data_IF_282182929258
#
_entry.id   IF_282182929258
#
_cell.length_a   1.000
_cell.length_b   1.000
_cell.length_c   1.000
_cell.angle_alpha   90.00
_cell.angle_beta   90.00
_cell.angle_gamma   90.00
#
_symmetry.space_group_name_H-M   'P 1'
#
loop_
_entity.id
_entity.type
_entity.pdbx_description
1 polymer ?
#
# COMPACT_ATOMS: atom_id res chain seq x y z
N UNK A 1 -14.53 8.28 8.11
CA UNK A 1 -13.18 7.89 7.05
C UNK A 1 -11.99 8.80 7.19
N UNK A 2 -12.18 10.11 7.71
CA UNK A 2 -10.85 10.74 7.80
C UNK A 2 -9.70 9.99 8.77
N UNK A 3 -9.78 9.26 9.57
CA UNK A 3 -8.91 8.53 10.78
C UNK A 3 -8.21 7.50 9.74
N UNK A 4 -9.32 7.09 8.57
CA UNK A 4 -8.84 5.65 8.06
C UNK A 4 -7.63 6.37 6.84
N UNK A 5 -8.44 7.44 6.01
CA UNK A 5 -7.41 8.03 5.19
C UNK A 5 -6.19 8.42 5.64
N UNK A 6 -5.61 8.98 7.03
CA UNK A 6 -4.46 9.30 7.48
C UNK A 6 -3.93 8.24 8.27
N UNK A 7 -4.28 7.02 9.12
CA UNK A 7 -3.32 6.20 9.38
C UNK A 7 -3.67 5.55 8.19
N UNK A 8 -4.15 4.97 7.23
CA UNK A 8 -3.72 4.15 6.06
C UNK A 8 -2.56 4.88 5.20
N UNK A 9 -2.25 5.94 4.66
CA UNK A 9 -1.51 7.20 4.59
C UNK A 9 0.33 7.02 5.26
N UNK A 10 -0.12 7.09 6.56
CA UNK A 10 0.73 7.18 7.62
C UNK A 10 1.40 5.56 7.56
N UNK A 11 1.11 4.49 7.28
CA UNK A 11 0.79 3.28 7.42
C UNK A 11 2.05 3.14 6.59
N UNK A 12 1.31 3.32 5.44
CA UNK A 12 2.26 3.34 3.64
C UNK A 12 3.17 3.79 4.09
N UNK A 13 3.55 5.14 4.43
CA UNK A 13 4.99 5.90 4.14
C UNK A 13 5.80 4.90 5.06
N UNK A 14 5.44 4.82 6.24
CA UNK A 14 6.34 3.61 7.14
C UNK A 14 6.68 2.73 6.08
N UNK A 15 6.40 1.93 6.36
CA UNK A 15 6.22 0.83 5.55
C UNK A 15 6.65 0.78 4.08
N UNK A 16 7.23 1.65 3.70
CA UNK A 16 7.82 2.19 1.93
C UNK A 16 9.17 2.61 2.57
N UNK A 17 9.35 3.92 4.03
CA UNK A 17 10.82 3.99 3.82
C UNK A 17 11.70 2.46 5.06
N UNK A 18 10.46 1.95 6.20
CA UNK A 18 11.35 0.68 6.47
C UNK A 18 11.59 -0.23 5.06
N UNK A 19 10.80 -0.34 4.37
CA UNK A 19 10.95 -1.36 3.43
C UNK A 19 12.34 -1.14 2.51
N UNK A 20 12.66 0.45 2.18
CA UNK A 20 13.65 0.88 1.55
C UNK A 20 15.03 0.32 2.28
N UNK A 21 14.65 0.99 3.75
CA UNK A 21 15.98 0.88 4.16
C UNK A 21 16.34 -0.63 4.82
N UNK A 22 15.50 -1.68 4.57
CA UNK A 22 16.17 -3.25 5.02
C UNK A 22 17.10 -3.42 3.14
N UNK A 23 16.08 -2.42 2.35
CA UNK A 23 16.83 -3.16 0.75
C UNK A 23 17.85 -2.45 0.39
N UNK A 24 18.27 -1.37 0.89
CA UNK A 24 19.34 -0.28 0.54
C UNK A 24 20.77 -0.96 1.14
N UNK A 25 20.94 -2.16 1.68
CA UNK A 25 21.56 -2.86 2.23
C UNK A 25 22.25 -4.33 1.35
N UNK A 26 20.99 -4.28 0.04
CA UNK A 26 21.40 -5.37 -0.43
C UNK A 26 21.80 -5.32 -1.70
N UNK A 27 23.07 -5.55 -1.71
CA UNK A 27 23.87 -5.50 -3.25
C UNK A 27 24.13 -6.53 -3.88
N UNK A 28 25.08 -6.78 -5.09
CA UNK A 28 24.96 -7.88 -5.68
C UNK A 28 26.25 -8.78 -5.24
N UNK A 29 26.95 -8.55 -4.12
CA UNK A 29 27.85 -9.15 -3.21
C UNK A 29 27.35 -9.34 -2.08
N UNK A 30 26.37 -8.97 -1.73
CA UNK A 30 25.44 -9.63 -0.35
C UNK A 30 25.45 -11.19 -0.30
N UNK A 31 25.46 -12.04 0.55
CA UNK A 31 25.38 -13.30 1.17
C UNK A 31 24.06 -13.62 0.95
N UNK A 32 23.74 -14.45 0.72
CA UNK A 32 22.20 -15.36 0.07
C UNK A 32 21.61 -15.38 1.03
N UNK A 33 22.11 -15.15 2.57
CA UNK A 33 21.71 -15.40 3.91
C UNK A 33 21.10 -14.47 4.06
N UNK A 34 21.99 -13.05 4.01
CA UNK A 34 21.46 -11.66 4.23
C UNK A 34 20.37 -11.12 3.49
N UNK A 35 20.67 -11.56 2.13
CA UNK A 35 19.35 -11.00 0.88
C UNK A 35 18.35 -11.86 1.43
N UNK A 36 18.40 -12.91 1.97
CA UNK A 36 17.11 -14.24 2.40
C UNK A 36 16.63 -13.39 3.58
N UNK A 37 17.17 -12.79 4.77
CA UNK A 37 17.09 -12.10 5.76
C UNK A 37 16.08 -11.43 5.34
N UNK A 38 16.42 -9.83 4.57
CA UNK A 38 15.68 -9.00 4.09
C UNK A 38 14.83 -9.59 3.40
N UNK A 39 14.41 -10.47 2.20
CA UNK A 39 13.55 -10.77 1.62
C UNK A 39 12.58 -11.43 2.94
N UNK A 40 12.85 -12.14 3.66
CA UNK A 40 11.57 -12.34 4.62
C UNK A 40 10.89 -10.94 5.99
N UNK A 41 11.90 -10.30 6.06
CA UNK A 41 11.89 -9.46 6.43
C UNK A 41 10.26 -8.25 5.77
N UNK A 42 10.23 -8.30 4.71
CA UNK A 42 9.82 -7.67 3.46
C UNK A 42 8.34 -8.32 3.68
N UNK A 43 8.19 -9.95 3.64
CA UNK A 43 7.67 -10.61 3.61
C UNK A 43 6.28 -10.85 4.77
N UNK A 44 7.04 -10.56 5.98
CA UNK A 44 6.16 -11.08 7.35
C UNK A 44 6.06 -9.35 8.26
N UNK A 45 7.05 -8.32 7.55
CA UNK A 45 6.71 -7.42 8.28
C UNK A 45 6.10 -5.93 7.30
N UNK A 46 6.70 -5.72 6.27
CA UNK A 46 6.22 -4.62 4.97
C UNK A 46 5.21 -4.96 4.65
N UNK A 47 5.02 -6.20 3.67
CA UNK A 47 3.95 -6.75 2.82
C UNK A 47 2.52 -6.38 3.73
N UNK A 48 3.05 -7.44 4.83
CA UNK A 48 1.41 -7.19 6.04
C UNK A 48 0.51 -5.58 5.87
N UNK A 49 1.80 -4.46 6.49
CA UNK A 49 1.77 -3.65 6.92
C UNK A 49 1.42 -2.85 5.58
N UNK A 50 1.67 -2.87 4.25
CA UNK A 50 1.18 -2.16 2.89
C UNK A 50 -0.56 -2.78 2.52
N UNK A 51 -0.26 -4.31 2.97
CA UNK A 51 -1.81 -4.71 3.10
C UNK A 51 -3.02 -4.31 3.85
N UNK A 52 -3.07 -3.92 5.12
CA UNK A 52 -3.60 -3.22 6.15
C UNK A 52 -4.04 -2.13 5.73
N UNK A 53 -2.91 -1.39 5.41
CA UNK A 53 -2.95 0.06 4.60
C UNK A 53 -3.67 0.37 3.34
N UNK A 54 -3.64 -0.68 2.53
CA UNK A 54 -4.87 -0.98 1.34
C UNK A 54 -6.32 -1.39 1.74
N UNK A 55 -6.36 -2.31 2.54
CA UNK A 55 -7.56 -2.60 3.32
C UNK A 55 -8.39 -1.31 4.40
N UNK A 56 -7.37 0.08 4.60
CA UNK A 56 -7.90 0.99 4.84
C UNK A 56 -8.10 2.00 3.89
N UNK A 57 -7.33 2.38 2.75
CA UNK A 57 -7.32 3.88 2.13
C UNK A 57 -8.09 3.34 0.62
N UNK A 58 -8.07 1.68 0.32
CA UNK A 58 -8.93 1.58 -1.12
C UNK A 58 -10.23 2.04 -0.72
N UNK A 59 -11.06 1.02 -0.02
CA UNK A 59 -12.41 1.26 0.27
C UNK A 59 -12.92 2.58 0.14
N UNK A 60 -12.19 3.84 1.23
CA UNK A 60 -12.46 4.61 1.76
C UNK A 60 -12.01 6.17 1.17
N UNK A 61 -11.25 5.39 0.22
CA UNK A 61 -10.77 6.02 -1.44
C UNK A 61 -11.77 6.53 -2.30
N UNK A 62 -12.02 5.12 -2.23
CA UNK A 62 -13.88 4.65 -3.04
C UNK A 62 -14.88 5.61 -2.69
N UNK A 63 -15.29 5.25 -1.18
CA UNK A 63 -15.97 5.93 -0.63
C UNK A 63 -16.28 7.48 -0.56
N UNK A 64 -15.51 8.18 -0.61
CA UNK A 64 -15.20 9.49 -0.59
C UNK A 64 -15.49 10.62 -2.12
N UNK A 65 -15.51 9.43 -3.10
CA UNK A 65 -16.33 10.08 -4.55
C UNK A 65 -17.68 10.21 -4.40
N UNK A 66 -18.15 9.53 -3.68
CA UNK A 66 -19.60 10.53 -3.06
C UNK A 66 -19.92 11.29 -2.02
N UNK A 67 -20.56 12.69 -2.31
CA UNK A 67 -20.73 14.02 -2.05
C UNK A 67 -21.51 13.48 -0.92
N UNK A 68 -22.33 12.86 -0.37
CA UNK A 68 -23.08 12.14 0.78
C UNK A 68 -21.89 11.86 1.59
N UNK A 69 -21.17 10.99 1.16
CA UNK A 69 -20.81 10.45 2.04
C UNK A 69 -19.38 11.23 2.83
N UNK A 70 -18.80 12.16 1.51
CA UNK A 70 -17.68 13.44 2.34
C UNK A 70 -18.46 14.09 3.07
N UNK A 71 -19.92 14.59 2.81
CA UNK A 71 -20.56 15.56 3.89
C UNK A 71 -21.06 14.71 5.33
N UNK A 72 -21.46 13.38 5.79
CA UNK A 72 -21.58 12.86 6.48
C UNK A 72 -20.25 12.47 7.30
N UNK A 73 -18.94 12.48 6.81
CA UNK A 73 -17.76 12.66 7.22
C UNK A 73 -17.13 13.24 7.89
N UNK A 74 -17.55 15.01 7.63
CA UNK A 74 -16.98 16.06 7.46
C UNK A 74 -15.93 15.93 6.64
N UNK A 75 -15.89 15.32 5.44
CA UNK A 75 -14.52 15.28 5.00
C UNK A 75 -14.29 16.76 3.68
N UNK A 76 -14.18 17.77 4.25
CA UNK A 76 -14.10 18.74 4.09
C UNK A 76 -13.08 19.38 4.04
N UNK A 77 -12.56 20.40 3.31
CA UNK A 77 -11.14 21.39 2.93
C UNK A 77 -9.79 20.87 2.48
N UNK A 78 -9.30 22.06 1.75
CA UNK A 78 -7.87 21.66 0.96
C UNK A 78 -7.30 20.48 1.59
N UNK A 79 -6.71 20.49 2.74
CA UNK A 79 -5.91 19.29 3.87
C UNK A 79 -6.30 17.73 3.46
N UNK A 80 -7.85 17.60 3.89
CA UNK A 80 -8.19 16.42 3.49
C UNK A 80 -8.88 15.99 1.79
N UNK A 81 -8.74 16.99 1.11
CA UNK A 81 -8.41 17.00 -0.65
C UNK A 81 -7.29 16.30 -0.75
N UNK A 82 -6.08 16.88 -0.30
CA UNK A 82 -5.10 16.47 -0.74
C UNK A 82 -4.89 15.48 0.08
N UNK A 83 -4.93 14.97 1.19
CA UNK A 83 -4.96 13.46 1.47
C UNK A 83 -5.57 12.45 0.92
N UNK A 84 -6.55 13.01 0.09
CA UNK A 84 -7.38 11.94 -0.70
C UNK A 84 -6.94 11.66 -1.67
N UNK A 85 -6.63 12.73 -2.36
CA UNK A 85 -5.49 12.81 -3.80
C UNK A 85 -4.58 11.80 -3.70
N UNK A 86 -3.39 11.68 -2.66
CA UNK A 86 -2.47 11.07 -2.30
C UNK A 86 -2.80 9.68 -1.91
N UNK A 87 -4.06 9.36 -1.35
CA UNK A 87 -4.38 7.95 -0.99
C UNK A 87 -5.11 7.23 -2.21
N UNK A 88 -5.80 8.03 -3.23
CA UNK A 88 -6.02 8.01 -4.61
C UNK A 88 -5.27 7.13 -5.42
N UNK A 89 -3.95 7.89 -5.58
CA UNK A 89 -3.07 7.28 -6.00
C UNK A 89 -2.53 6.01 -5.57
N UNK A 90 -2.23 5.95 -4.44
CA UNK A 90 -1.76 4.69 -3.35
C UNK A 90 -2.36 3.74 -3.44
N UNK A 91 -3.83 3.96 -3.77
CA UNK A 91 -5.27 2.92 -4.41
C UNK A 91 -4.81 2.26 -5.53
N UNK A 92 -4.58 3.40 -6.73
CA UNK A 92 -4.55 2.73 -8.00
C UNK A 92 -2.69 2.20 -8.07
N UNK A 93 -2.06 2.57 -7.33
CA UNK A 93 -0.79 1.22 -6.77
C UNK A 93 -1.65 -0.04 -6.24
N UNK A 94 -2.07 0.24 -5.09
CA UNK A 94 -2.51 -1.49 -4.70
C UNK A 94 -3.35 -2.23 -5.30
N UNK A 95 -3.93 -1.48 -6.06
CA UNK A 95 -5.24 -2.46 -6.96
C UNK A 95 -4.26 -2.33 -8.30
N UNK A 96 -3.43 -2.12 -8.83
CA UNK A 96 -2.26 -2.50 -10.09
C UNK A 96 -1.57 -4.09 -9.59
N UNK A 97 -1.22 -3.71 -8.45
CA UNK A 97 0.13 -5.19 -8.01
C UNK A 97 -1.49 -5.95 -7.48
N UNK A 98 -2.32 -5.78 -7.03
CA UNK A 98 -2.84 -6.94 -6.78
C UNK A 98 -4.04 -7.44 -8.07
N UNK A 99 -4.03 -6.74 -8.89
CA UNK A 99 -4.08 -7.27 -10.25
C UNK A 99 -3.35 -7.75 -11.57
N UNK A 100 -1.59 -7.38 -11.14
CA UNK A 100 -0.81 -8.17 -11.90
C UNK A 100 -0.46 -9.65 -10.91
N UNK A 101 -0.21 -10.04 -9.65
CA UNK A 101 -0.19 -10.83 -8.62
C UNK A 101 -1.39 -11.89 -9.40
N UNK A 102 -2.51 -11.46 -9.19
CA UNK A 102 -3.89 -12.36 -10.11
C UNK A 102 -3.56 -12.61 -11.04
N UNK A 103 -3.02 -12.22 -12.44
CA UNK A 103 -2.18 -12.16 -13.61
C UNK A 103 -1.06 -13.26 -13.64
N UNK A 104 -0.25 -13.01 -12.62
CA UNK A 104 1.13 -13.76 -12.56
C UNK A 104 0.46 -15.19 -12.05
N UNK A 105 -0.60 -15.12 -10.91
CA UNK A 105 -1.20 -16.67 -11.16
C UNK A 105 -2.12 -17.81 -12.05
N UNK A 106 -2.93 -17.32 -12.27
CA UNK A 106 -3.40 -17.40 -13.80
C UNK A 106 -2.51 -17.97 -14.68
N UNK A 107 -1.48 -17.37 -15.11
CA UNK A 107 -0.23 -17.32 -16.18
C UNK A 107 0.68 -18.82 -15.78
N UNK A 108 1.03 -18.58 -14.13
CA UNK A 108 1.59 -19.99 -14.06
C UNK A 108 0.81 -21.28 -13.36
N UNK A 109 -0.72 -20.74 -13.10
CA UNK A 109 -1.14 -22.14 -12.67
C UNK A 109 -1.37 -22.63 -14.47
N UNK A 110 -1.49 -21.74 -15.82
CA UNK A 110 -1.90 -22.37 -16.60
C UNK A 110 -0.86 -23.06 -17.46
N UNK A 111 0.19 -23.23 -16.76
CA UNK A 111 1.79 -23.32 -17.65
C UNK A 111 2.72 -22.93 -18.37
N UNK A 112 2.22 -21.18 -18.34
CA UNK A 112 2.66 -20.77 -19.45
C UNK A 112 4.00 -19.64 -19.30
#
# INVERSE_FOLDING_TARGET
MRTLQLLGLVIAIFAGFIGYYFLSDVEPDTSASAAGAAGLFLMFVVAPALLFSAVMVVPSSIALFWPQVREGNYFQGKFWFAIWGCNCLLSSGYLFVAVYIFYLWLKVGNGN
#
